data_IF_760585263375
#
_entry.id   IF_760585263375
#
_cell.length_a   1.000
_cell.length_b   1.000
_cell.length_c   1.000
_cell.angle_alpha   90.00
_cell.angle_beta   90.00
_cell.angle_gamma   90.00
#
_symmetry.space_group_name_H-M   'P 1'
#
loop_
_entity.id
_entity.type
_entity.pdbx_description
1 polymer ?
#
# COMPACT_ATOMS: atom_id res chain seq x y z
N UNK A 1 -19.95 -31.04 -28.82
CA UNK A 1 -20.34 -29.91 -29.29
C UNK A 1 -21.41 -29.04 -27.83
N UNK A 2 -22.81 -29.90 -27.76
CA UNK A 2 -23.29 -29.10 -26.58
C UNK A 2 -23.10 -29.48 -25.22
N UNK A 3 -22.41 -30.55 -24.72
CA UNK A 3 -21.89 -30.88 -23.31
C UNK A 3 -20.74 -30.20 -23.09
N UNK A 4 -19.51 -29.59 -23.84
CA UNK A 4 -18.94 -28.97 -23.46
C UNK A 4 -19.01 -27.82 -23.53
N UNK A 5 -19.92 -26.57 -24.33
CA UNK A 5 -20.37 -25.84 -24.03
C UNK A 5 -21.27 -25.13 -23.36
N UNK A 6 -22.35 -26.11 -22.73
CA UNK A 6 -22.52 -26.36 -21.33
C UNK A 6 -21.66 -26.27 -19.97
N UNK A 7 -20.39 -27.09 -20.14
CA UNK A 7 -19.63 -27.34 -18.99
C UNK A 7 -18.83 -25.80 -19.22
N UNK A 8 -18.52 -25.48 -20.44
CA UNK A 8 -18.17 -23.72 -20.44
C UNK A 8 -19.20 -22.63 -19.73
N UNK A 9 -20.39 -22.71 -19.26
CA UNK A 9 -21.03 -21.56 -19.31
C UNK A 9 -21.52 -22.22 -17.74
N UNK A 10 -21.09 -23.21 -17.77
CA UNK A 10 -21.62 -23.31 -15.80
C UNK A 10 -19.83 -23.43 -15.38
N UNK A 11 -18.66 -23.84 -15.93
CA UNK A 11 -17.25 -23.08 -15.35
C UNK A 11 -16.99 -21.49 -15.49
N UNK A 12 -17.97 -20.66 -16.39
CA UNK A 12 -17.89 -19.00 -16.32
C UNK A 12 -19.33 -18.51 -15.38
N UNK A 13 -19.78 -19.31 -15.01
CA UNK A 13 -20.76 -19.41 -13.56
C UNK A 13 -20.29 -19.59 -12.37
N UNK A 14 -19.16 -20.32 -12.22
CA UNK A 14 -18.68 -20.90 -11.06
C UNK A 14 -17.67 -19.96 -10.90
N UNK A 15 -16.53 -19.00 -11.98
CA UNK A 15 -15.24 -18.58 -12.04
C UNK A 15 -15.77 -17.03 -10.47
N UNK A 16 -14.47 -16.70 -9.87
CA UNK A 16 -15.20 -15.87 -8.80
C UNK A 16 -15.04 -14.71 -9.45
N UNK A 17 -15.59 -13.73 -9.10
CA UNK A 17 -15.94 -12.36 -9.12
C UNK A 17 -14.73 -11.72 -9.11
N UNK A 18 -14.29 -11.42 -9.78
CA UNK A 18 -12.71 -10.59 -9.38
C UNK A 18 -13.26 -9.29 -9.52
N UNK A 19 -14.61 -8.74 -9.54
CA UNK A 19 -14.87 -7.17 -9.73
C UNK A 19 -14.22 -6.84 -8.24
N UNK A 20 -13.89 -7.26 -7.30
CA UNK A 20 -13.78 -6.59 -5.79
C UNK A 20 -12.54 -6.83 -5.94
N UNK A 21 -11.12 -7.84 -6.56
CA UNK A 21 -9.74 -7.89 -6.96
C UNK A 21 -9.45 -6.15 -7.87
N UNK A 22 -10.08 -6.60 -9.44
CA UNK A 22 -10.21 -5.04 -10.19
C UNK A 22 -9.94 -3.89 -9.10
N UNK A 23 -11.24 -3.61 -8.07
CA UNK A 23 -11.23 -2.59 -7.29
C UNK A 23 -10.15 -2.56 -6.19
N UNK A 24 -9.62 -3.65 -5.85
CA UNK A 24 -8.91 -3.38 -4.87
C UNK A 24 -7.15 -3.19 -5.26
N UNK A 25 -7.14 -3.70 -6.57
CA UNK A 25 -5.52 -2.75 -7.73
C UNK A 25 -5.65 -1.76 -7.88
N UNK A 26 -7.02 -1.10 -8.41
CA UNK A 26 -7.35 0.29 -8.51
C UNK A 26 -7.20 1.19 -7.38
N UNK A 27 -7.34 1.01 -5.59
CA UNK A 27 -7.56 1.40 -4.98
C UNK A 27 -5.80 1.76 -4.49
N UNK A 28 -5.63 0.53 -4.75
CA UNK A 28 -3.92 0.47 -4.88
C UNK A 28 -3.10 1.22 -5.19
N UNK A 29 -3.21 1.68 -6.59
CA UNK A 29 -2.72 2.37 -7.46
C UNK A 29 -2.92 3.73 -7.28
N UNK A 30 -4.54 4.06 -6.87
CA UNK A 30 -5.00 5.52 -6.44
C UNK A 30 -4.35 5.82 -5.47
N UNK A 31 -3.59 5.26 -4.48
CA UNK A 31 -3.73 5.97 -3.07
C UNK A 31 -2.06 5.93 -3.31
N UNK A 32 -1.61 5.29 -4.17
CA UNK A 32 0.10 4.60 -4.52
C UNK A 32 0.35 6.41 -5.14
N UNK A 33 -0.20 6.63 -6.36
CA UNK A 33 -0.67 7.86 -6.71
C UNK A 33 -0.86 9.07 -6.22
N UNK A 34 -1.69 9.32 -5.75
CA UNK A 34 -1.62 10.16 -4.48
C UNK A 34 -1.44 10.94 -3.46
N UNK A 35 -1.31 9.55 -2.34
CA UNK A 35 -0.77 9.90 -1.31
C UNK A 35 0.60 9.57 -1.18
N UNK A 36 1.42 8.89 -2.04
CA UNK A 36 2.78 8.49 -2.46
C UNK A 36 3.44 9.71 -3.06
N UNK A 37 2.85 10.56 -3.44
CA UNK A 37 3.28 11.92 -3.96
C UNK A 37 3.17 13.50 -3.61
N UNK A 38 4.04 14.47 -3.66
CA UNK A 38 3.97 16.09 -3.43
C UNK A 38 2.43 16.58 -3.82
N UNK A 39 1.99 17.35 -2.87
CA UNK A 39 0.73 17.65 -2.91
C UNK A 39 0.31 17.86 -4.44
N UNK A 40 0.80 18.20 -4.61
CA UNK A 40 0.97 18.89 -6.58
C UNK A 40 0.96 17.81 -7.42
N UNK A 41 1.41 16.77 -7.05
CA UNK A 41 1.18 15.70 -8.29
C UNK A 41 2.66 15.30 -8.97
N UNK A 42 3.43 16.05 -8.60
CA UNK A 42 4.56 16.18 -9.67
C UNK A 42 5.72 15.37 -9.13
N UNK A 43 5.59 14.77 -8.32
CA UNK A 43 6.99 14.31 -7.40
C UNK A 43 6.41 13.08 -6.11
N UNK A 44 7.24 12.08 -6.31
CA UNK A 44 6.80 10.81 -5.40
C UNK A 44 7.64 11.70 -4.30
N UNK A 45 6.84 11.57 -3.02
CA UNK A 45 7.37 11.86 -2.26
C UNK A 45 9.56 11.41 -1.36
N UNK A 46 9.82 12.34 -0.51
CA UNK A 46 11.28 11.79 -0.73
C UNK A 46 11.87 10.61 0.14
N UNK A 47 12.48 9.65 -0.34
CA UNK A 47 12.96 8.39 -0.51
C UNK A 47 11.72 7.23 -1.24
N UNK A 48 11.17 7.91 -1.71
CA UNK A 48 10.46 6.93 -2.87
C UNK A 48 10.86 6.77 -3.95
N UNK A 49 10.98 6.05 -5.18
CA UNK A 49 10.80 6.00 -6.74
C UNK A 49 9.48 5.37 -7.44
N UNK A 50 9.20 5.59 -8.53
CA UNK A 50 8.23 4.34 -9.10
C UNK A 50 8.75 2.97 -8.63
N UNK A 51 10.11 2.35 -8.85
CA UNK A 51 10.24 1.08 -8.29
C UNK A 51 9.78 0.95 -6.59
N UNK A 52 9.79 1.78 -6.25
CA UNK A 52 9.82 1.44 -4.61
C UNK A 52 8.82 2.76 -4.19
N UNK A 53 7.19 2.90 -4.68
CA UNK A 53 6.43 3.97 -4.43
C UNK A 53 6.06 4.43 -3.05
N UNK A 54 6.44 3.87 -2.24
CA UNK A 54 6.01 3.68 -0.11
C UNK A 54 7.82 4.20 -0.02
N UNK A 55 8.29 4.53 -0.42
CA UNK A 55 10.05 4.68 0.08
C UNK A 55 9.91 5.86 0.88
N UNK A 56 8.86 6.43 0.31
CA UNK A 56 8.90 8.35 1.10
C UNK A 56 7.52 8.04 2.31
N UNK A 57 7.10 7.00 2.65
CA UNK A 57 5.84 6.86 3.12
C UNK A 57 4.27 7.17 2.17
N UNK A 58 3.35 7.58 2.95
CA UNK A 58 1.82 8.24 2.23
C UNK A 58 1.50 9.18 2.87
N UNK A 59 1.36 10.20 2.09
CA UNK A 59 0.92 11.85 2.38
C UNK A 59 -0.77 11.31 3.09
N UNK A 60 -0.77 11.80 4.29
CA UNK A 60 -1.95 11.83 4.73
C UNK A 60 -2.67 13.00 5.08
N UNK A 61 -3.33 13.57 4.03
CA UNK A 61 -3.42 15.25 3.92
C UNK A 61 -4.29 16.01 5.24
N UNK A 62 -3.97 17.13 5.34
CA UNK A 62 -5.08 17.88 5.78
C UNK A 62 -5.55 18.75 4.56
N UNK A 63 -5.91 20.03 4.96
CA UNK A 63 -6.56 21.10 4.68
C UNK A 63 -4.92 21.83 4.23
N UNK A 64 -3.79 21.96 5.08
CA UNK A 64 -2.66 22.81 4.28
C UNK A 64 -1.83 21.81 4.06
N UNK A 65 -0.28 22.47 3.53
CA UNK A 65 0.66 21.16 3.00
C UNK A 65 1.21 21.39 4.17
N UNK A 66 1.54 22.71 4.81
CA UNK A 66 2.45 23.29 6.11
C UNK A 66 2.11 23.72 7.44
N UNK A 67 2.41 23.14 8.47
CA UNK A 67 1.85 23.47 9.44
C UNK A 67 1.71 22.84 10.24
N UNK A 68 1.38 22.94 11.97
CA UNK A 68 1.10 21.75 12.85
C UNK A 68 -0.54 21.27 12.57
N UNK A 69 -1.20 21.47 11.91
CA UNK A 69 -2.08 20.32 11.52
C UNK A 69 -2.29 20.52 9.91
N UNK A 70 -0.85 20.05 9.34
CA UNK A 70 -1.01 20.26 7.67
C UNK A 70 -0.55 18.57 7.74
N UNK A 71 -0.46 17.93 5.97
CA UNK A 71 -0.01 16.82 6.04
C UNK A 71 1.33 16.32 6.71
N UNK A 72 1.04 14.60 7.08
CA UNK A 72 1.12 14.24 7.48
C UNK A 72 1.30 12.72 7.57
N UNK A 73 1.84 12.07 8.65
CA UNK A 73 1.67 10.48 8.27
C UNK A 73 0.89 9.84 9.61
N UNK A 74 0.29 9.13 9.29
CA UNK A 74 -0.47 8.36 10.91
C UNK A 74 -0.51 6.86 10.89
N UNK A 75 0.97 6.56 11.87
CA UNK A 75 1.17 5.12 12.25
C UNK A 75 -0.23 4.32 11.87
N UNK A 76 -1.41 4.32 12.94
CA UNK A 76 -2.46 3.37 12.92
C UNK A 76 -2.91 3.45 11.63
N UNK A 77 -2.82 4.49 10.16
CA UNK A 77 -3.98 4.18 9.13
C UNK A 77 -2.72 3.16 8.38
N UNK A 78 -1.48 3.97 8.27
CA UNK A 78 -0.53 3.24 7.91
C UNK A 78 -0.21 1.36 8.11
N UNK A 79 -0.32 1.34 9.31
CA UNK A 79 -0.27 -0.60 9.50
C UNK A 79 -1.44 -1.08 8.88
N UNK A 80 -2.56 -0.29 9.44
CA UNK A 80 -3.88 -0.65 8.41
C UNK A 80 -3.71 -0.67 7.03
N UNK A 81 -3.23 0.13 6.35
CA UNK A 81 -2.31 0.17 4.73
C UNK A 81 -1.80 -1.12 4.30
N UNK A 82 -0.50 -1.47 5.11
CA UNK A 82 -0.20 -2.32 5.20
C UNK A 82 -0.76 -3.93 5.16
N UNK A 83 -1.49 -3.80 6.04
CA UNK A 83 -2.51 -5.34 6.13
C UNK A 83 -3.06 -5.34 5.08
N UNK A 84 -3.94 -4.40 4.65
CA UNK A 84 -4.61 -4.37 3.39
C UNK A 84 -3.75 -4.77 2.05
N UNK A 85 -2.38 -4.37 1.86
CA UNK A 85 -1.42 -4.47 1.04
C UNK A 85 -1.58 -5.94 0.81
N UNK A 86 -1.04 -6.99 2.14
CA UNK A 86 -0.67 -8.31 2.50
C UNK A 86 -1.93 -9.05 2.69
N UNK A 87 -2.97 -8.70 2.42
CA UNK A 87 -4.06 -9.31 2.13
C UNK A 87 -4.79 -9.33 0.39
N UNK A 88 -4.50 -8.05 -0.23
CA UNK A 88 -4.56 -8.63 -1.86
C UNK A 88 -3.37 -9.05 -1.89
N UNK A 89 -2.27 -9.27 -1.89
CA UNK A 89 -1.36 -10.03 -1.70
C UNK A 89 -1.31 -12.19 -1.94
N UNK A 90 -1.96 -12.05 -0.90
CA UNK A 90 -2.81 -13.77 -0.51
C UNK A 90 -3.83 -13.99 -1.53
N UNK A 91 -5.08 -12.71 -1.70
CA UNK A 91 -5.91 -13.17 -2.50
C UNK A 91 -5.54 -13.32 -3.73
N UNK A 92 -4.49 -12.77 -4.62
CA UNK A 92 -4.07 -12.25 -5.70
C UNK A 92 -2.61 -13.23 -6.25
N UNK A 93 -2.64 -13.92 -5.30
CA UNK A 93 -0.87 -14.41 -5.30
C UNK A 93 0.01 -13.86 -5.68
N UNK A 94 -0.08 -12.62 -5.74
CA UNK A 94 1.24 -11.60 -6.20
C UNK A 94 1.82 -10.96 -5.44
N UNK A 95 3.32 -11.81 -4.71
CA UNK A 95 3.86 -10.60 -3.48
C UNK A 95 4.01 -9.25 -3.83
N UNK A 96 4.53 -8.71 -4.70
CA UNK A 96 4.91 -7.61 -4.61
C UNK A 96 3.88 -6.70 -3.68
N UNK A 97 2.77 -6.68 -3.35
CA UNK A 97 2.01 -6.07 -2.80
C UNK A 97 2.16 -6.16 -1.20
N UNK A 98 2.77 -7.39 -0.87
CA UNK A 98 3.60 -7.71 0.46
C UNK A 98 4.76 -6.71 0.41
N UNK A 99 5.16 -6.95 -0.41
CA UNK A 99 6.67 -6.17 -0.45
C UNK A 99 6.62 -4.55 -0.73
N UNK A 100 5.70 -4.05 -1.24
CA UNK A 100 5.30 -2.63 -1.27
C UNK A 100 4.59 -2.49 0.62
N UNK A 101 4.18 -3.42 1.01
CA UNK A 101 3.74 -3.22 2.74
C UNK A 101 5.23 -3.22 3.44
N UNK A 102 5.98 -4.09 3.46
CA UNK A 102 7.31 -4.00 3.99
C UNK A 102 7.93 -2.84 3.88
N UNK A 103 8.20 -2.12 2.42
CA UNK A 103 8.91 -0.94 1.98
C UNK A 103 8.09 0.42 2.28
N UNK A 104 7.01 0.39 3.05
CA UNK A 104 6.53 1.28 3.70
C UNK A 104 6.58 0.92 5.51
N UNK A 105 7.06 0.17 6.10
CA UNK A 105 6.83 -0.55 7.10
C UNK A 105 8.56 0.09 7.28
N UNK A 106 9.17 0.05 6.81
CA UNK A 106 10.70 0.20 6.78
C UNK A 106 11.16 2.09 6.65
N UNK A 107 10.12 2.44 5.49
CA UNK A 107 10.07 4.01 5.69
C UNK A 107 9.60 4.14 6.58
N UNK A 108 9.03 4.12 7.10
CA UNK A 108 7.88 5.17 8.38
C UNK A 108 8.48 5.12 9.64
N UNK A 109 8.73 3.64 10.23
CA UNK A 109 8.72 3.46 11.39
C UNK A 109 10.31 4.05 11.99
N UNK A 110 11.33 4.17 11.48
CA UNK A 110 12.41 5.24 12.03
C UNK A 110 11.74 6.71 12.81
N UNK A 111 10.84 7.40 12.61
CA UNK A 111 10.09 7.92 12.65
C UNK A 111 8.89 8.43 13.62
N UNK A 112 8.75 7.01 13.83
CA UNK A 112 7.24 6.63 15.02
C UNK A 112 8.05 6.36 16.50
N UNK A 113 9.33 5.92 16.42
CA UNK A 113 9.54 5.55 17.66
C UNK A 113 10.91 6.31 17.93
N UNK A 114 11.19 6.56 19.25
CA UNK A 114 12.32 7.02 20.24
C UNK A 114 12.92 6.20 20.89
N UNK A 115 14.11 6.40 21.18
CA UNK A 115 14.84 5.11 22.53
C UNK A 115 15.10 4.32 21.20
N UNK A 116 15.36 4.07 20.08
CA UNK A 116 16.07 2.48 19.44
C UNK A 116 17.65 2.26 19.94
N UNK A 117 18.48 3.13 20.58
CA UNK A 117 19.62 2.72 20.82
C UNK A 117 20.11 2.52 22.82
N UNK A 118 18.71 1.70 23.20
CA UNK A 118 18.85 1.29 24.58
C UNK A 118 19.13 0.07 24.64
N UNK A 119 20.75 -0.48 24.24
CA UNK A 119 21.31 -1.51 24.45
C UNK A 119 22.30 -1.84 23.80
N UNK A 120 23.14 -0.66 23.82
CA UNK A 120 24.97 -1.68 22.87
C UNK A 120 25.11 -1.00 24.96
N UNK A 121 25.51 -2.74 24.72
CA UNK A 121 26.25 -3.09 26.22
C UNK A 121 27.48 -1.66 26.39
N UNK A 122 27.60 -1.60 27.58
CA UNK A 122 29.29 -1.08 27.96
C UNK A 122 29.57 -2.80 28.77
N UNK A 123 30.51 -2.85 27.85
CA UNK A 123 31.85 -3.72 27.93
C UNK A 123 33.27 -3.30 28.45
#
# INVERSE_FOLDING_TARGET
MHREYEKSLADAAQAPDDRYLVLARRVVETVHEILGRTRDGLARLPGASDDNPLGGGLRIGKMDERGPDADGQYHHYLTVWMFALNRLALATGNPSYNEQAVALAKAIHPRFFVNRERESGSD
#
